data_IF_073772590800
#
_entry.id   IF_073772590800
#
_cell.length_a   1.000
_cell.length_b   1.000
_cell.length_c   1.000
_cell.angle_alpha   90.00
_cell.angle_beta   90.00
_cell.angle_gamma   90.00
#
_symmetry.space_group_name_H-M   'P 1'
#
loop_
_entity.id
_entity.type
_entity.pdbx_description
1 polymer ?
#
# COMPACT_ATOMS: atom_id res chain seq x y z
N UNK A 1 16.76 -2.79 -0.20
CA UNK A 1 15.77 -2.53 -0.54
C UNK A 1 16.58 -1.00 -1.48
N UNK A 2 16.69 -0.63 -2.66
CA UNK A 2 17.38 0.11 -3.89
C UNK A 2 17.44 1.47 -2.96
N UNK A 3 18.60 1.98 -3.43
CA UNK A 3 18.40 3.69 -2.47
C UNK A 3 18.39 4.60 -3.66
N UNK A 4 17.76 5.01 -4.29
CA UNK A 4 17.83 5.85 -5.23
C UNK A 4 17.63 7.66 -4.70
N UNK A 5 18.59 8.45 -4.97
CA UNK A 5 18.97 9.64 -4.64
C UNK A 5 17.96 10.76 -4.71
N UNK A 6 17.15 10.39 -6.24
CA UNK A 6 16.05 10.90 -7.41
C UNK A 6 15.08 10.59 -6.33
N UNK A 7 14.53 9.79 -5.57
CA UNK A 7 13.12 9.69 -5.02
C UNK A 7 13.37 10.43 -3.39
N UNK A 8 14.62 10.30 -3.03
CA UNK A 8 14.51 11.74 -2.12
C UNK A 8 14.77 13.19 -2.03
N UNK A 9 15.32 13.27 -3.41
CA UNK A 9 15.07 14.75 -4.11
C UNK A 9 13.44 15.44 -4.31
N UNK A 10 13.17 14.02 -5.00
CA UNK A 10 11.60 14.37 -5.63
C UNK A 10 10.20 14.66 -4.09
N UNK A 11 10.60 13.25 -3.23
CA UNK A 11 9.92 13.86 -1.87
C UNK A 11 10.29 15.35 -1.32
N UNK A 12 11.60 15.63 -1.26
CA UNK A 12 12.03 16.68 -0.63
C UNK A 12 11.35 17.83 -1.18
N UNK A 13 11.27 17.69 -2.82
CA UNK A 13 10.70 19.03 -3.42
C UNK A 13 8.80 19.10 -3.36
N UNK A 14 8.32 17.50 -3.09
CA UNK A 14 7.05 17.67 -3.40
C UNK A 14 6.64 18.28 -1.51
N UNK A 15 7.31 17.77 -0.41
CA UNK A 15 7.01 18.48 1.32
C UNK A 15 7.14 20.15 0.75
N UNK A 16 8.02 20.61 0.13
CA UNK A 16 8.20 22.03 -0.35
C UNK A 16 6.62 22.63 -0.98
N UNK A 17 6.30 22.21 -2.00
CA UNK A 17 5.31 22.27 -2.39
C UNK A 17 4.29 22.59 -1.59
N UNK A 18 3.97 21.16 -0.86
CA UNK A 18 3.03 21.29 0.10
C UNK A 18 2.76 22.24 1.37
N UNK A 19 4.15 22.21 1.89
CA UNK A 19 4.30 23.60 2.95
C UNK A 19 3.75 25.42 2.60
N UNK A 20 4.14 25.32 0.94
CA UNK A 20 4.00 26.24 -0.30
C UNK A 20 2.15 26.79 0.72
N UNK A 21 1.65 25.53 -0.16
CA UNK A 21 0.17 25.64 -0.34
C UNK A 21 -0.21 25.60 1.41
N UNK A 22 -0.03 25.31 2.32
CA UNK A 22 -0.39 25.33 3.59
C UNK A 22 0.17 26.54 4.05
N UNK A 23 0.95 26.99 3.45
CA UNK A 23 1.18 28.77 3.72
C UNK A 23 0.31 29.40 3.49
N UNK A 24 -0.15 28.92 1.75
CA UNK A 24 -1.15 30.41 1.09
C UNK A 24 -2.76 29.89 2.02
N UNK A 25 -2.89 29.03 2.68
CA UNK A 25 -4.06 28.66 3.55
C UNK A 25 -3.86 29.23 4.59
N UNK A 26 -2.95 29.78 5.39
CA UNK A 26 -2.86 29.80 6.53
C UNK A 26 -3.45 31.58 6.42
N UNK A 27 -3.69 32.21 5.89
CA UNK A 27 -4.10 33.86 5.55
C UNK A 27 -5.38 34.06 6.70
N UNK A 28 -4.87 34.29 7.50
CA UNK A 28 -5.81 34.45 8.55
C UNK A 28 -7.82 35.00 8.46
N UNK A 29 -8.60 34.58 8.01
CA UNK A 29 -10.13 34.72 8.37
C UNK A 29 -10.21 35.31 9.41
N UNK A 30 -10.29 36.75 9.10
CA UNK A 30 -10.31 37.91 9.92
C UNK A 30 -11.66 37.81 11.15
N UNK A 31 -11.31 36.62 12.45
CA UNK A 31 -12.40 36.65 13.32
C UNK A 31 -11.77 37.63 14.18
N UNK A 32 -12.66 38.39 14.78
CA UNK A 32 -13.46 39.36 15.99
C UNK A 32 -12.38 38.92 17.08
N UNK A 33 -12.28 39.76 17.79
CA UNK A 33 -11.32 39.70 19.34
C UNK A 33 -12.38 38.37 20.05
N UNK A 34 -12.01 37.04 20.62
CA UNK A 34 -12.72 36.96 21.57
C UNK A 34 -12.97 37.31 23.18
N UNK A 35 -14.50 37.02 23.87
CA UNK A 35 -14.52 37.24 24.44
C UNK A 35 -14.04 36.15 25.29
N UNK A 36 -13.38 36.73 26.46
CA UNK A 36 -12.79 36.16 27.90
C UNK A 36 -14.16 35.39 28.86
N UNK A 37 -13.71 34.20 29.00
CA UNK A 37 -14.05 33.37 29.88
C UNK A 37 -13.62 32.15 30.52
N UNK A 38 -13.22 33.04 32.73
CA UNK A 38 -12.53 32.80 32.81
C UNK A 38 -11.73 31.87 33.90
N UNK A 39 -12.56 30.22 33.42
CA UNK A 39 -12.14 28.83 34.41
C UNK A 39 -11.99 27.71 33.26
N UNK A 40 -10.46 27.51 32.21
CA UNK A 40 -10.26 26.48 31.80
C UNK A 40 -8.60 26.31 32.19
N UNK A 41 -7.76 25.37 32.56
CA UNK A 41 -6.14 25.12 32.89
C UNK A 41 -5.85 25.83 31.16
N UNK A 42 -4.75 26.99 31.22
CA UNK A 42 -3.94 27.33 29.88
C UNK A 42 -2.95 26.03 29.40
N UNK A 43 -3.61 24.99 28.71
CA UNK A 43 -2.41 24.36 27.79
C UNK A 43 -2.81 25.46 26.28
N UNK A 44 -1.95 26.19 26.37
CA UNK A 44 -1.66 26.91 25.15
C UNK A 44 -1.55 25.57 24.06
N UNK A 45 -2.37 25.36 22.67
CA UNK A 45 -2.01 24.93 21.97
C UNK A 45 -0.59 25.66 20.95
N UNK A 46 0.28 24.61 21.35
CA UNK A 46 1.72 24.77 20.67
C UNK A 46 1.38 24.81 19.31
N UNK A 47 1.48 25.87 18.59
CA UNK A 47 1.18 25.92 16.83
C UNK A 47 2.29 24.65 16.79
N UNK A 48 1.47 23.74 15.74
CA UNK A 48 2.13 22.72 15.41
C UNK A 48 2.60 23.89 13.64
N UNK A 49 3.30 24.38 13.79
CA UNK A 49 4.09 24.75 12.62
C UNK A 49 5.01 23.23 12.19
N UNK A 50 4.42 23.47 10.90
CA UNK A 50 4.63 21.79 10.05
C UNK A 50 6.44 22.01 10.07
N UNK A 51 6.96 21.24 10.53
CA UNK A 51 8.78 21.54 10.19
C UNK A 51 8.32 20.14 9.09
N UNK A 52 9.43 20.56 7.90
CA UNK A 52 9.43 19.42 6.84
C UNK A 52 10.40 18.41 7.38
N UNK A 53 9.70 17.00 6.45
CA UNK A 53 9.90 15.81 6.94
C UNK A 53 11.81 15.83 6.46
N UNK A 54 12.38 15.22 6.91
CA UNK A 54 14.41 15.30 6.88
C UNK A 54 13.97 13.73 5.85
N UNK A 55 14.55 14.08 4.64
CA UNK A 55 14.72 13.05 3.30
C UNK A 55 16.18 12.64 3.57
N UNK A 56 15.94 11.07 4.03
CA UNK A 56 17.32 10.26 3.92
C UNK A 56 17.28 9.36 3.00
N UNK A 57 18.18 9.01 2.12
CA UNK A 57 18.77 7.97 1.07
C UNK A 57 19.25 6.93 1.53
N UNK A 58 19.12 5.93 1.81
CA UNK A 58 19.27 4.71 2.59
C UNK A 58 19.06 3.30 2.00
N UNK A 59 19.64 2.03 2.41
CA UNK A 59 19.52 0.90 1.87
C UNK A 59 19.10 0.11 3.19
N UNK A 60 17.83 -0.59 3.01
CA UNK A 60 17.72 -1.60 4.27
C UNK A 60 17.94 -2.87 3.71
N UNK A 61 18.63 -3.45 5.09
CA UNK A 61 19.29 -4.56 4.83
C UNK A 61 18.13 -5.80 6.02
N UNK A 62 17.88 -6.45 5.40
CA UNK A 62 16.77 -7.25 6.21
C UNK A 62 17.39 -8.23 7.44
N UNK A 63 19.00 -8.81 7.04
CA UNK A 63 19.21 -9.35 7.60
C UNK A 63 20.71 -8.56 8.87
N UNK A 64 20.49 -7.19 8.31
CA UNK A 64 21.72 -6.26 9.32
C UNK A 64 21.39 -6.46 10.74
N UNK A 65 22.45 -6.29 11.25
CA UNK A 65 22.04 -5.91 13.39
C UNK A 65 21.95 -4.43 13.33
N UNK A 66 20.98 -4.01 14.08
CA UNK A 66 20.14 -3.08 14.53
C UNK A 66 21.08 -1.63 14.42
N UNK A 67 22.33 -2.04 14.65
CA UNK A 67 22.98 -0.14 14.16
C UNK A 67 23.06 0.22 12.74
N UNK A 68 22.43 -0.86 12.17
CA UNK A 68 22.70 -0.48 10.58
C UNK A 68 21.53 -0.62 9.61
N UNK A 69 20.27 -0.68 10.36
CA UNK A 69 19.13 -0.59 9.76
C UNK A 69 18.96 0.49 8.44
N UNK A 70 19.40 1.46 8.24
CA UNK A 70 19.42 2.29 7.50
C UNK A 70 21.38 2.29 7.13
N UNK A 71 21.59 1.37 6.06
CA UNK A 71 22.58 1.33 5.11
C UNK A 71 22.79 2.16 4.44
N UNK A 72 24.43 3.27 3.78
CA UNK A 72 24.93 4.00 3.26
C UNK A 72 23.98 3.10 1.42
N UNK A 73 23.41 4.56 0.66
CA UNK A 73 23.20 4.07 -0.66
C UNK A 73 25.04 3.79 -1.72
N UNK A 74 23.99 2.41 -2.21
CA UNK A 74 25.76 2.23 -3.13
C UNK A 74 25.17 1.93 -4.38
N UNK A 75 25.78 2.60 -5.60
CA UNK A 75 27.20 3.23 -5.34
C UNK A 75 27.42 4.47 -4.42
N UNK A 76 27.94 4.80 -3.06
CA UNK A 76 27.40 6.00 -2.48
C UNK A 76 27.46 7.22 -3.23
N UNK A 77 26.65 8.43 -2.88
CA UNK A 77 26.48 9.51 -3.69
C UNK A 77 27.63 10.45 -2.91
N UNK A 78 27.83 11.42 -3.50
CA UNK A 78 28.53 12.91 -3.39
C UNK A 78 27.87 13.20 -2.01
N UNK A 79 27.35 12.97 -0.78
CA UNK A 79 26.82 13.29 0.23
C UNK A 79 27.67 12.30 1.65
N UNK A 80 27.34 13.04 2.67
CA UNK A 80 27.79 12.78 4.19
C UNK A 80 26.92 11.38 3.75
N UNK A 81 27.83 10.33 4.66
CA UNK A 81 26.86 8.69 4.90
C UNK A 81 26.10 8.87 5.75
N UNK A 82 24.47 8.47 5.48
CA UNK A 82 23.43 8.55 6.00
C UNK A 82 23.81 7.95 7.48
N UNK A 83 23.85 8.82 8.66
CA UNK A 83 23.82 8.09 9.71
C UNK A 83 22.44 7.78 9.98
N UNK A 84 22.42 6.44 10.99
CA UNK A 84 20.85 5.64 11.47
C UNK A 84 20.17 7.00 11.88
N UNK A 85 19.08 7.46 11.37
CA UNK A 85 18.72 8.74 12.22
C UNK A 85 17.96 8.17 13.22
N UNK A 86 17.57 7.02 13.77
CA UNK A 86 17.13 5.88 15.30
C UNK A 86 18.21 6.16 15.98
N UNK A 87 19.56 6.27 15.95
CA UNK A 87 20.86 6.28 16.44
C UNK A 87 21.40 4.51 16.39
N UNK A 88 22.44 4.41 17.34
CA UNK A 88 23.26 3.09 17.28
C UNK A 88 22.27 2.05 18.30
N UNK A 89 22.98 1.11 19.13
CA UNK A 89 22.86 0.79 20.03
C UNK A 89 21.98 0.68 21.44
N UNK A 90 21.31 1.50 21.01
CA UNK A 90 20.14 2.19 22.53
C UNK A 90 18.67 2.99 21.81
N UNK A 91 18.64 3.31 20.37
CA UNK A 91 17.15 4.63 20.16
C UNK A 91 18.06 5.73 19.92
N UNK A 92 17.64 6.65 19.50
CA UNK A 92 17.98 8.28 19.19
C UNK A 92 19.18 8.50 20.26
N UNK A 93 20.24 9.33 19.76
CA UNK A 93 21.15 9.95 20.51
C UNK A 93 20.82 10.73 21.89
N UNK A 94 19.55 11.30 21.76
CA UNK A 94 18.89 11.39 22.75
C UNK A 94 17.26 10.79 23.51
N UNK A 95 17.54 9.69 23.60
CA UNK A 95 16.87 8.65 24.41
C UNK A 95 14.84 9.19 23.77
N UNK A 96 14.92 9.63 22.49
CA UNK A 96 13.49 9.71 22.12
C UNK A 96 12.96 8.42 21.48
N UNK A 97 11.53 7.83 22.24
CA UNK A 97 10.65 7.10 21.02
C UNK A 97 10.23 7.50 19.72
N UNK A 98 10.40 6.58 19.05
CA UNK A 98 9.96 7.00 17.38
C UNK A 98 8.69 6.06 17.12
N UNK A 99 8.20 6.38 15.84
CA UNK A 99 6.69 5.61 15.34
C UNK A 99 7.64 5.66 13.92
N UNK A 100 7.06 4.50 13.73
CA UNK A 100 7.60 3.63 12.67
C UNK A 100 6.14 3.18 11.18
N UNK A 101 6.44 4.30 10.54
CA UNK A 101 4.98 4.09 9.30
C UNK A 101 5.84 3.64 8.12
N UNK A 102 5.08 2.52 7.31
CA UNK A 102 5.07 2.26 6.14
C UNK A 102 4.01 2.54 5.20
N UNK A 103 3.91 3.16 4.70
CA UNK A 103 2.24 3.30 3.77
C UNK A 103 2.65 2.64 2.52
N UNK A 104 3.75 2.02 2.34
CA UNK A 104 3.98 0.92 0.96
C UNK A 104 4.86 0.32 1.55
N UNK A 105 4.82 -0.46 2.35
CA UNK A 105 5.63 -1.35 2.74
C UNK A 105 5.89 -2.53 1.75
N UNK A 106 6.36 -2.43 0.65
CA UNK A 106 6.57 -3.28 -0.28
C UNK A 106 7.39 -4.58 -0.13
N UNK A 107 7.00 -5.96 -0.31
CA UNK A 107 7.84 -6.88 -0.07
C UNK A 107 8.27 -7.17 1.11
N UNK A 108 9.68 -7.47 1.27
CA UNK A 108 10.43 -7.87 2.78
C UNK A 108 10.68 -6.45 3.39
N UNK A 109 10.46 -5.20 3.33
CA UNK A 109 10.20 -4.16 3.27
C UNK A 109 9.13 -3.99 5.22
N UNK A 110 7.79 -4.82 5.01
CA UNK A 110 6.96 -4.91 5.63
C UNK A 110 7.73 -6.07 7.22
N UNK A 111 7.91 -7.33 6.75
CA UNK A 111 8.57 -7.69 7.52
C UNK A 111 9.72 -7.10 8.50
N UNK A 112 10.70 -6.19 7.93
CA UNK A 112 11.47 -6.04 8.30
C UNK A 112 11.07 -4.97 9.10
N UNK A 113 9.96 -3.82 8.78
CA UNK A 113 9.99 -2.91 10.05
C UNK A 113 9.10 -3.91 11.52
N UNK A 114 8.38 -4.69 11.12
CA UNK A 114 7.64 -5.16 12.44
C UNK A 114 8.76 -6.01 12.90
N UNK A 115 9.48 -6.93 12.53
CA UNK A 115 10.92 -7.16 13.14
C UNK A 115 11.84 -6.30 14.31
N UNK A 116 11.48 -5.43 13.52
CA UNK A 116 12.37 -3.97 14.16
C UNK A 116 11.51 -3.47 15.14
N UNK A 117 10.43 -3.44 15.00
CA UNK A 117 9.53 -2.82 16.22
C UNK A 117 9.68 -3.94 17.37
N UNK A 118 9.78 -4.87 16.82
CA UNK A 118 9.73 -5.80 17.79
C UNK A 118 10.67 -5.88 18.86
N UNK A 119 12.12 -6.26 18.02
CA UNK A 119 13.36 -5.82 18.67
C UNK A 119 14.00 -4.34 19.51
N UNK A 120 13.36 -3.82 19.49
CA UNK A 120 13.69 -2.37 19.12
C UNK A 120 13.18 -1.85 20.38
N UNK A 121 13.08 -1.34 22.00
CA UNK A 121 12.31 -0.44 22.88
C UNK A 121 12.62 0.68 22.14
N UNK A 122 12.80 1.23 20.95
CA UNK A 122 13.08 2.86 20.88
C UNK A 122 11.88 2.94 20.35
N UNK A 123 11.21 2.13 19.38
CA UNK A 123 10.21 2.29 18.68
C UNK A 123 9.26 1.74 19.68
N UNK A 124 8.42 2.92 19.56
CA UNK A 124 7.18 3.25 20.98
C UNK A 124 5.90 2.25 19.58
N UNK A 125 5.80 2.45 18.61
CA UNK A 125 4.65 2.33 17.92
C UNK A 125 4.76 1.60 16.22
N UNK A 126 4.17 1.23 15.71
CA UNK A 126 4.08 0.76 14.23
C UNK A 126 2.75 0.84 13.48
N UNK A 127 2.97 1.62 12.20
CA UNK A 127 2.13 1.64 11.16
C UNK A 127 2.41 1.09 9.74
N UNK A 128 1.96 0.37 9.69
CA UNK A 128 2.23 -0.90 8.55
C UNK A 128 1.42 -1.38 7.73
N UNK A 129 1.61 -0.86 5.92
CA UNK A 129 0.10 -1.35 4.61
C UNK A 129 0.94 -1.53 3.82
N UNK A 130 0.83 -2.87 4.06
CA UNK A 130 1.48 -3.60 2.75
C UNK A 130 1.20 -3.61 1.30
N UNK A 131 2.08 -3.87 0.42
CA UNK A 131 1.45 -3.19 -1.17
C UNK A 131 1.89 -4.59 -2.34
N UNK A 132 3.14 -4.60 -2.26
CA UNK A 132 3.86 -5.53 -3.24
C UNK A 132 4.43 -6.87 -2.87
N UNK A 133 2.98 -7.70 -2.80
CA UNK A 133 3.20 -8.89 -1.51
C UNK A 133 3.84 -10.56 -2.76
N UNK A 134 3.95 -9.87 -4.17
CA UNK A 134 4.91 -10.69 -4.73
C UNK A 134 6.26 -10.71 -4.90
N UNK A 135 6.93 -9.25 -4.05
CA UNK A 135 8.32 -8.96 -3.66
C UNK A 135 8.47 -9.49 -2.48
N UNK A 136 8.00 -10.38 -1.52
CA UNK A 136 8.44 -11.12 -0.58
C UNK A 136 8.85 -12.23 -0.78
N UNK A 137 10.18 -12.25 -0.49
CA UNK A 137 10.84 -13.81 0.08
C UNK A 137 9.83 -15.19 0.82
N UNK A 138 9.88 -16.18 0.16
CA UNK A 138 8.94 -17.26 0.96
C UNK A 138 10.03 -18.46 1.11
N UNK A 139 11.25 -18.83 0.91
CA UNK A 139 11.94 -19.37 0.43
C UNK A 139 13.21 -18.95 1.66
N UNK A 140 14.31 -19.46 2.45
CA UNK A 140 15.51 -18.59 3.13
C UNK A 140 16.37 -18.75 1.94
N UNK A 141 16.45 -17.62 1.16
CA UNK A 141 17.68 -17.46 0.14
C UNK A 141 18.19 -16.12 0.62
N UNK A 142 19.53 -15.93 1.07
CA UNK A 142 20.28 -16.73 1.41
C UNK A 142 20.24 -17.56 2.60
N UNK A 143 21.01 -19.01 2.83
CA UNK A 143 20.71 -19.64 4.39
C UNK A 143 21.25 -18.84 5.41
N UNK A 144 20.03 -19.13 6.70
CA UNK A 144 20.54 -17.94 7.23
C UNK A 144 19.47 -16.86 7.37
N UNK A 145 18.81 -16.32 6.58
CA UNK A 145 17.93 -15.01 6.73
C UNK A 145 16.36 -15.59 6.69
N UNK A 146 16.11 -14.57 7.42
CA UNK A 146 14.32 -15.72 7.90
C UNK A 146 13.50 -15.00 6.78
N UNK A 147 12.56 -15.54 6.08
CA UNK A 147 11.66 -15.28 5.10
C UNK A 147 10.97 -14.40 5.36
N UNK A 148 10.43 -13.61 4.20
CA UNK A 148 9.49 -12.50 4.26
C UNK A 148 8.38 -13.31 4.77
N UNK A 149 7.73 -14.28 4.13
CA UNK A 149 6.51 -14.90 4.48
C UNK A 149 6.95 -16.39 4.63
N UNK A 150 6.48 -17.07 5.62
CA UNK A 150 5.75 -16.86 6.68
C UNK A 150 6.12 -15.96 7.52
N UNK A 151 5.29 -15.05 8.53
CA UNK A 151 6.32 -14.34 9.57
C UNK A 151 6.09 -14.96 10.75
N UNK A 152 5.04 -15.25 11.49
CA UNK A 152 4.59 -15.97 12.25
C UNK A 152 4.92 -17.29 12.02
N UNK A 153 4.80 -17.80 13.35
CA UNK A 153 5.15 -19.39 13.66
C UNK A 153 3.64 -20.09 13.30
N UNK A 154 2.40 -19.66 14.11
CA UNK A 154 1.15 -20.13 14.08
C UNK A 154 0.81 -20.38 11.97
N UNK A 155 1.24 -19.64 11.19
CA UNK A 155 0.85 -19.78 10.14
C UNK A 155 1.99 -20.69 9.53
N UNK A 156 3.07 -20.57 9.71
CA UNK A 156 4.37 -21.57 9.24
C UNK A 156 3.56 -23.00 9.71
N UNK A 157 2.79 -23.15 10.83
CA UNK A 157 2.12 -24.27 11.31
C UNK A 157 0.88 -25.12 10.38
N UNK A 158 0.44 -24.09 9.75
CA UNK A 158 -0.35 -24.34 8.59
C UNK A 158 -0.18 -24.90 7.86
N UNK A 159 -1.45 -26.36 7.32
CA UNK A 159 -0.85 -27.19 6.32
C UNK A 159 -1.33 -26.10 4.84
N UNK A 160 -0.34 -26.45 3.75
CA UNK A 160 -0.64 -25.65 2.79
C UNK A 160 -0.72 -24.21 2.90
N UNK A 161 0.32 -23.50 3.63
CA UNK A 161 -0.23 -21.51 4.20
C UNK A 161 0.91 -21.39 2.56
N UNK A 162 1.88 -22.47 1.87
CA UNK A 162 2.69 -21.77 1.04
C UNK A 162 1.93 -20.97 -0.10
N UNK A 163 2.45 -19.72 -0.35
CA UNK A 163 1.85 -18.68 -1.24
C UNK A 163 2.90 -18.59 -2.88
N UNK A 164 2.39 -19.16 -3.80
CA UNK A 164 2.76 -18.64 -5.21
C UNK A 164 3.20 -17.05 -5.33
N UNK A 165 4.15 -17.10 -6.45
CA UNK A 165 4.48 -15.71 -6.95
C UNK A 165 2.94 -14.93 -7.49
N UNK A 166 2.23 -15.91 -8.32
CA UNK A 166 1.02 -15.77 -9.03
C UNK A 166 0.03 -15.56 -7.64
N UNK A 167 -0.32 -16.14 -7.04
CA UNK A 167 -0.85 -16.02 -5.69
C UNK A 167 -0.85 -14.52 -5.00
N UNK A 168 0.45 -14.15 -4.80
CA UNK A 168 0.92 -12.79 -3.93
C UNK A 168 1.08 -11.40 -5.10
N UNK A 169 0.57 -11.81 -6.20
CA UNK A 169 0.76 -11.05 -6.98
C UNK A 169 -0.79 -10.69 -7.32
N UNK A 170 -1.61 -11.63 -7.61
CA UNK A 170 -3.17 -11.72 -7.33
C UNK A 170 -3.32 -10.87 -6.31
N UNK A 171 -3.25 -10.65 -5.08
CA UNK A 171 -3.63 -10.01 -3.72
C UNK A 171 -2.91 -8.86 -4.30
N UNK A 172 -1.90 -8.29 -4.76
CA UNK A 172 -1.99 -7.07 -5.38
C UNK A 172 -2.97 -6.01 -6.15
N UNK A 173 -3.81 -6.50 -6.59
CA UNK A 173 -4.69 -6.09 -7.61
C UNK A 173 -5.97 -5.46 -7.07
N UNK A 174 -6.94 -4.40 -7.53
CA UNK A 174 -7.76 -3.68 -6.61
C UNK A 174 -8.93 -4.48 -7.35
N UNK A 175 -10.01 -4.92 -6.02
CA UNK A 175 -11.14 -5.42 -6.28
C UNK A 175 -12.27 -4.68 -6.86
N UNK A 176 -11.99 -3.64 -6.11
CA UNK A 176 -12.89 -2.18 -6.86
C UNK A 176 -13.04 -1.54 -7.80
N UNK A 177 -12.12 -1.43 -8.10
CA UNK A 177 -11.90 -0.62 -9.61
C UNK A 177 -12.04 -2.03 -10.54
N UNK A 178 -11.71 -3.26 -10.53
CA UNK A 178 -11.94 -4.14 -11.44
C UNK A 178 -13.81 -4.70 -11.89
N UNK A 179 -13.87 -4.47 -10.79
CA UNK A 179 -15.94 -4.79 -10.45
C UNK A 179 -16.05 -3.30 -11.08
N UNK A 180 -15.70 -2.83 -11.41
CA UNK A 180 -15.97 -0.71 -12.02
C UNK A 180 -16.04 -1.64 -13.50
N UNK A 181 -14.83 -2.05 -13.78
CA UNK A 181 -14.55 -2.09 -15.28
C UNK A 181 -15.28 -3.28 -15.85
N UNK A 182 -15.72 -4.78 -15.18
CA UNK A 182 -16.49 -5.52 -15.34
C UNK A 182 -17.73 -4.83 -15.23
N UNK A 183 -18.49 -3.95 -14.85
CA UNK A 183 -19.96 -3.30 -15.10
C UNK A 183 -20.26 -2.28 -15.95
N UNK A 184 -18.82 -1.51 -16.20
CA UNK A 184 -18.59 -0.49 -17.53
C UNK A 184 -18.70 -1.52 -18.85
N UNK A 185 -18.69 -2.46 -18.79
CA UNK A 185 -18.23 -3.14 -20.11
C UNK A 185 -16.54 -2.80 -21.10
N UNK A 186 -15.81 -2.85 -19.74
CA UNK A 186 -14.85 -1.35 -19.70
C UNK A 186 -14.41 -2.76 -21.27
N UNK A 187 -13.37 -1.85 -22.30
CA UNK A 187 -12.81 -2.26 -23.67
C UNK A 187 -11.76 -2.65 -22.68
N UNK A 188 -11.32 -2.02 -21.30
CA UNK A 188 -9.74 -2.75 -21.06
C UNK A 188 -9.69 -4.16 -20.45
N UNK A 189 -11.16 -4.86 -20.08
CA UNK A 189 -10.51 -5.88 -20.19
C UNK A 189 -10.41 -7.32 -21.59
N UNK A 190 -10.54 -6.92 -22.91
CA UNK A 190 -9.84 -6.98 -23.68
C UNK A 190 -8.98 -7.32 -23.68
N UNK A 191 -7.62 -6.38 -22.94
CA UNK A 191 -6.58 -6.70 -23.00
C UNK A 191 -5.46 -7.41 -22.42
N UNK A 192 -6.57 -8.45 -21.56
CA UNK A 192 -5.88 -9.66 -21.32
C UNK A 192 -6.09 -10.54 -21.96
N UNK A 193 -7.04 -10.87 -23.18
CA UNK A 193 -7.47 -11.42 -23.98
C UNK A 193 -6.40 -11.58 -24.96
N UNK A 194 -6.01 -9.99 -25.31
CA UNK A 194 -5.18 -9.50 -26.45
C UNK A 194 -3.85 -10.10 -25.77
N UNK A 195 -3.18 -10.15 -24.47
CA UNK A 195 -2.65 -10.69 -23.68
C UNK A 195 -1.98 -12.21 -24.00
N UNK A 196 -2.99 -12.84 -23.71
CA UNK A 196 -3.29 -14.13 -23.78
C UNK A 196 -3.02 -14.90 -25.13
N UNK A 197 -3.57 -13.99 -26.23
CA UNK A 197 -3.44 -14.30 -27.37
C UNK A 197 -2.32 -14.30 -28.36
N UNK A 198 -1.28 -13.25 -27.68
CA UNK A 198 0.09 -12.90 -27.92
C UNK A 198 0.55 -13.79 -27.49
N UNK A 199 0.25 -14.30 -25.93
CA UNK A 199 1.54 -15.59 -25.14
C UNK A 199 1.16 -16.93 -26.14
N UNK A 200 0.14 -17.51 -26.98
CA UNK A 200 -0.42 -18.52 -27.53
C UNK A 200 1.07 -18.41 -28.88
N UNK A 201 1.07 -17.05 -29.96
CA UNK A 201 1.44 -16.83 -30.76
C UNK A 201 2.71 -16.95 -30.76
N UNK A 202 3.44 -16.10 -29.28
CA UNK A 202 4.78 -16.51 -28.94
C UNK A 202 5.37 -17.81 -28.81
N UNK A 203 4.92 -18.50 -28.29
CA UNK A 203 4.56 -20.04 -27.44
C UNK A 203 5.11 -20.86 -28.70
N UNK A 204 3.96 -20.68 -29.63
CA UNK A 204 3.76 -21.27 -31.09
C UNK A 204 5.04 -20.97 -31.87
N UNK A 205 5.84 -19.42 -31.81
CA UNK A 205 6.42 -19.70 -32.42
C UNK A 205 8.08 -20.16 -31.96
N UNK A 206 8.03 -19.86 -30.74
CA UNK A 206 9.12 -20.07 -29.76
C UNK A 206 8.59 -20.44 -28.74
N UNK A 207 8.63 -21.91 -27.97
CA UNK A 207 8.02 -22.42 -26.53
C UNK A 207 8.99 -22.03 -25.52
N UNK A 208 10.20 -21.78 -25.94
CA UNK A 208 11.32 -20.92 -24.95
C UNK A 208 11.17 -19.32 -24.42
N UNK A 209 9.99 -18.98 -25.40
CA UNK A 209 9.99 -17.61 -24.89
C UNK A 209 8.22 -17.32 -23.79
N UNK A 210 8.33 -18.25 -23.11
CA UNK A 210 7.18 -18.59 -22.56
C UNK A 210 6.90 -17.40 -20.84
N UNK A 211 5.84 -16.72 -20.96
CA UNK A 211 5.57 -15.77 -19.54
C UNK A 211 6.56 -14.70 -20.04
N UNK A 212 6.85 -14.37 -20.65
CA UNK A 212 7.96 -12.82 -21.12
C UNK A 212 6.93 -11.82 -20.35
N UNK A 213 7.55 -10.81 -19.55
CA UNK A 213 7.10 -9.99 -18.74
C UNK A 213 6.71 -8.18 -19.94
N UNK A 214 5.79 -8.81 -21.41
CA UNK A 214 6.20 -8.11 -22.07
C UNK A 214 5.04 -6.80 -21.82
N UNK A 215 5.29 -5.62 -21.81
CA UNK A 215 4.46 -4.09 -21.98
C UNK A 215 4.03 -3.27 -23.28
N UNK A 216 3.22 -4.14 -24.16
CA UNK A 216 3.02 -3.64 -25.78
C UNK A 216 1.65 -2.41 -25.62
N UNK A 217 2.57 -0.94 -24.73
CA UNK A 217 1.99 0.39 -24.94
C UNK A 217 0.76 0.49 -23.43
N UNK A 218 0.73 1.57 -23.45
CA UNK A 218 0.03 1.82 -22.26
C UNK A 218 -1.63 2.09 -22.77
N UNK A 219 -1.86 1.92 -24.05
CA UNK A 219 -3.28 1.85 -24.60
C UNK A 219 -4.14 0.78 -25.09
N UNK A 220 -3.55 -0.17 -25.07
CA UNK A 220 -3.97 -1.61 -25.00
C UNK A 220 -5.38 -1.96 -25.78
N UNK A 221 -6.46 -1.12 -25.19
CA UNK A 221 -7.97 -1.10 -25.11
C UNK A 221 -8.25 -0.44 -25.86
N UNK A 222 -7.35 0.44 -26.80
CA UNK A 222 -7.98 1.34 -28.11
C UNK A 222 -7.47 0.44 -29.40
N UNK A 223 -6.94 -0.49 -29.14
CA UNK A 223 -6.03 -0.59 -30.08
C UNK A 223 -6.70 -1.65 -30.58
N UNK A 224 -7.04 -2.46 -31.87
CA UNK A 224 -7.23 -3.64 -32.55
C UNK A 224 -6.11 -5.13 -32.24
N UNK A 225 -6.47 -6.29 -32.16
CA UNK A 225 -5.23 -7.00 -31.80
C UNK A 225 -4.04 -7.13 -32.87
N UNK A 226 -4.21 -7.27 -34.20
CA UNK A 226 -2.83 -6.98 -35.15
C UNK A 226 -2.28 -5.69 -34.58
N UNK A 227 -2.61 -4.47 -34.44
CA UNK A 227 -1.80 -3.26 -33.59
C UNK A 227 -1.70 -3.72 -32.64
N UNK A 228 -2.20 -4.65 -31.71
CA UNK A 228 -1.56 -4.65 -30.36
C UNK A 228 -0.32 -5.61 -30.30
N UNK A 229 -0.58 -6.71 -30.99
CA UNK A 229 0.19 -7.67 -31.64
C UNK A 229 1.49 -7.11 -32.39
N UNK A 230 1.75 -6.26 -33.30
CA UNK A 230 2.53 -5.29 -34.33
C UNK A 230 3.74 -4.82 -32.56
N UNK A 231 3.16 -4.49 -31.58
CA UNK A 231 3.86 -3.67 -30.93
C UNK A 231 4.43 -4.57 -29.60
N UNK A 232 3.90 -5.80 -29.32
CA UNK A 232 3.82 -6.97 -28.34
C UNK A 232 5.41 -7.73 -29.16
N UNK A 233 5.26 -8.46 -30.32
CA UNK A 233 5.89 -9.44 -30.62
C UNK A 233 7.41 -8.69 -30.88
N UNK A 234 7.39 -7.64 -31.51
CA UNK A 234 8.98 -6.71 -31.74
C UNK A 234 9.85 -7.29 -29.94
N UNK A 235 8.75 -7.08 -29.21
CA UNK A 235 9.61 -7.55 -27.44
C UNK A 235 9.83 -8.62 -27.54
N UNK A 236 9.71 -9.78 -28.04
CA UNK A 236 9.83 -10.75 -27.83
C UNK A 236 10.54 -11.24 -28.86
N UNK A 237 11.60 -10.52 -29.75
CA UNK A 237 12.28 -10.46 -30.70
C UNK A 237 12.03 -11.58 -31.99
N UNK A 238 10.50 -11.53 -32.35
CA UNK A 238 9.90 -11.63 -32.93
C UNK A 238 9.51 -10.62 -34.22
N UNK A 239 9.12 -11.24 -35.73
CA UNK A 239 8.49 -9.84 -36.24
C UNK A 239 7.12 -10.48 -36.73
N UNK A 240 6.79 -9.59 -36.66
CA UNK A 240 5.14 -9.56 -37.04
C UNK A 240 4.53 -10.18 -38.63
N UNK A 241 5.43 -9.65 -39.26
CA UNK A 241 5.55 -10.35 -40.76
C UNK A 241 5.67 -11.69 -41.01
N UNK A 242 6.28 -12.61 -39.96
CA UNK A 242 6.40 -14.18 -39.74
C UNK A 242 5.07 -14.69 -39.06
N UNK A 243 4.36 -13.73 -38.07
CA UNK A 243 2.87 -14.60 -37.27
C UNK A 243 1.71 -13.91 -38.35
N UNK A 244 1.05 -14.73 -38.64
CA UNK A 244 -0.30 -15.48 -38.93
C UNK A 244 -1.64 -14.97 -38.16
N UNK A 245 -1.41 -13.14 -38.40
CA UNK A 245 -2.03 -12.43 -37.07
C UNK A 245 -3.56 -12.63 -37.74
N UNK A 246 -4.25 -12.97 -38.50
CA UNK A 246 -5.37 -12.45 -39.30
C UNK A 246 -5.67 -14.34 -39.45
N UNK A 247 -4.89 -14.82 -39.05
CA UNK A 247 -5.67 -16.46 -39.07
C UNK A 247 -7.13 -16.72 -38.58
N UNK A 248 -8.28 -17.69 -39.09
CA UNK A 248 -9.09 -18.25 -38.02
C UNK A 248 -8.67 -19.12 -36.91
N UNK A 249 -7.79 -19.41 -36.79
CA UNK A 249 -7.31 -19.53 -35.25
C UNK A 249 -7.18 -18.32 -34.06
N UNK A 250 -6.24 -17.79 -34.55
CA UNK A 250 -6.60 -15.92 -33.80
C UNK A 250 -8.05 -16.05 -33.54
N UNK A 251 -8.78 -15.64 -34.66
CA UNK A 251 -10.31 -15.41 -34.81
C UNK A 251 -10.89 -16.65 -33.34
N UNK A 252 -10.94 -17.66 -33.65
CA UNK A 252 -11.61 -18.38 -32.91
C UNK A 252 -11.20 -17.84 -31.35
N UNK A 253 -9.91 -17.93 -30.94
CA UNK A 253 -9.35 -17.42 -29.70
C UNK A 253 -9.73 -16.33 -28.81
N UNK A 254 -10.02 -15.22 -30.27
CA UNK A 254 -10.19 -13.83 -29.48
C UNK A 254 -12.23 -14.21 -29.21
N UNK A 255 -12.22 -15.02 -30.01
CA UNK A 255 -13.93 -14.91 -29.37
C UNK A 255 -13.83 -16.07 -27.94
N UNK A 256 -13.08 -16.55 -27.48
CA UNK A 256 -12.82 -17.02 -25.79
C UNK A 256 -12.50 -15.84 -25.24
N UNK A 257 -13.02 -14.76 -25.10
CA UNK A 257 -12.68 -13.24 -24.34
C UNK A 257 -13.65 -13.71 -23.06
N UNK A 258 -14.74 -13.89 -23.24
CA UNK A 258 -15.24 -14.39 -22.30
C UNK A 258 -14.71 -15.28 -20.88
N UNK A 259 -14.37 -16.19 -21.81
CA UNK A 259 -13.69 -17.00 -20.66
C UNK A 259 -12.44 -16.52 -19.84
N UNK A 260 -11.94 -16.31 -20.74
CA UNK A 260 -10.20 -15.10 -20.20
C UNK A 260 -10.91 -14.19 -18.74
N UNK A 261 -12.13 -13.47 -19.26
CA UNK A 261 -12.66 -12.43 -18.35
C UNK A 261 -13.43 -13.66 -17.07
N UNK A 262 -13.86 -14.56 -17.38
CA UNK A 262 -14.27 -15.15 -16.49
C UNK A 262 -13.08 -15.43 -15.55
N UNK A 263 -12.15 -16.02 -15.60
CA UNK A 263 -10.94 -16.81 -15.58
C UNK A 263 -10.08 -15.87 -14.29
N UNK A 264 -10.05 -14.27 -15.37
CA UNK A 264 -9.48 -13.47 -14.18
C UNK A 264 -10.23 -12.56 -12.74
N UNK A 265 -11.47 -13.16 -13.17
CA UNK A 265 -12.45 -12.67 -11.78
C UNK A 265 -12.05 -13.57 -10.63
N UNK A 266 -12.31 -14.92 -11.26
CA UNK A 266 -11.98 -15.77 -10.42
C UNK A 266 -11.29 -15.70 -9.70
N UNK A 267 -9.62 -15.25 -10.14
CA UNK A 267 -8.53 -14.98 -9.78
C UNK A 267 -8.88 -13.62 -8.88
N UNK A 268 -9.83 -12.88 -9.07
CA UNK A 268 -9.81 -11.65 -8.79
C UNK A 268 -10.44 -12.10 -7.41
N UNK A 269 -11.49 -13.02 -7.07
CA UNK A 269 -12.53 -13.18 -5.78
C UNK A 269 -11.37 -13.72 -4.95
N UNK A 270 -10.89 -14.26 -5.64
CA UNK A 270 -9.56 -15.55 -4.60
C UNK A 270 -8.31 -14.40 -3.72
N UNK A 271 -8.48 -13.58 -4.39
CA UNK A 271 -7.07 -12.62 -4.22
C UNK A 271 -7.53 -12.16 -2.90
N UNK A 272 -8.30 -11.59 -2.00
CA UNK A 272 -8.68 -10.98 -0.70
C UNK A 272 -8.32 -11.81 -0.12
N UNK A 273 -8.47 -13.50 -0.23
CA UNK A 273 -8.54 -14.30 0.67
C UNK A 273 -6.64 -14.47 0.89
N UNK A 274 -6.07 -14.54 -0.14
CA UNK A 274 -3.98 -14.38 -0.09
C UNK A 274 -4.25 -13.18 0.96
N UNK A 275 -4.63 -11.58 0.46
CA UNK A 275 -4.22 -10.98 1.29
C UNK A 275 -4.28 -10.55 2.66
N UNK A 276 -5.53 -11.11 2.99
CA UNK A 276 -5.62 -11.65 4.09
C UNK A 276 -4.63 -12.57 4.97
N UNK A 277 -4.46 -13.77 4.51
CA UNK A 277 -3.71 -14.34 5.27
C UNK A 277 -2.18 -13.80 4.92
N UNK A 278 -1.82 -13.02 4.88
CA UNK A 278 -0.60 -12.43 4.58
C UNK A 278 -0.59 -11.32 5.96
N UNK A 279 -1.93 -10.68 5.77
CA UNK A 279 -1.88 -9.66 6.93
C UNK A 279 -2.12 -10.28 8.45
N UNK A 280 -3.03 -11.15 8.61
CA UNK A 280 -2.92 -12.37 9.42
C UNK A 280 -1.55 -12.69 10.15
N UNK A 281 -0.79 -13.31 9.05
CA UNK A 281 0.59 -13.75 9.37
C UNK A 281 1.10 -12.51 10.46
N UNK A 282 1.25 -11.35 9.65
CA UNK A 282 1.72 -10.47 10.56
C UNK A 282 1.14 -10.09 11.61
N UNK A 283 -0.10 -9.72 11.68
CA UNK A 283 -0.76 -9.84 12.89
C UNK A 283 -0.76 -10.85 14.13
N UNK A 284 -0.39 -11.80 13.69
CA UNK A 284 -0.25 -13.03 14.28
C UNK A 284 1.22 -13.14 15.17
N UNK A 285 2.48 -12.65 14.36
CA UNK A 285 3.52 -12.61 14.44
C UNK A 285 3.66 -11.70 15.94
N UNK A 286 2.95 -9.88 15.67
CA UNK A 286 3.28 -8.86 16.48
C UNK A 286 2.50 -9.63 18.09
N UNK A 287 1.56 -10.37 17.69
CA UNK A 287 0.92 -11.27 18.95
C UNK A 287 1.62 -12.22 19.82
N UNK A 288 2.27 -12.89 18.86
CA UNK A 288 3.89 -14.13 19.42
C UNK A 288 4.86 -13.45 20.04
N UNK A 289 4.62 -12.02 19.82
CA UNK A 289 5.31 -11.35 20.37
C UNK A 289 5.23 -10.36 21.85
N UNK A 290 4.03 -10.70 22.05
CA UNK A 290 3.34 -10.16 22.79
C UNK A 290 3.06 -8.49 22.94
N UNK A 291 3.13 -8.13 21.68
CA UNK A 291 2.58 -6.88 20.99
C UNK A 291 0.77 -6.83 21.21
N UNK A 292 0.35 -5.61 21.63
CA UNK A 292 -1.02 -5.39 20.94
C UNK A 292 -1.26 -4.74 19.78
N UNK A 293 -1.90 -5.19 19.22
CA UNK A 293 -1.86 -4.74 17.50
C UNK A 293 -3.14 -5.41 16.83
N UNK A 294 -3.69 -4.27 15.79
CA UNK A 294 -5.12 -4.36 14.99
C UNK A 294 -4.28 -4.26 13.63
N UNK A 295 -5.56 -4.84 12.47
CA UNK A 295 -5.54 -4.41 11.31
C UNK A 295 -6.98 -3.43 11.35
N UNK A 296 -6.84 -1.93 10.70
CA UNK A 296 -7.72 -0.79 10.66
C UNK A 296 -8.04 -1.13 8.65
N UNK A 297 -9.30 -0.72 8.78
CA UNK A 297 -9.53 -0.79 7.21
C UNK A 297 -9.23 1.13 7.17
N UNK A 298 -8.10 1.82 7.24
CA UNK A 298 -8.03 2.90 7.06
C UNK A 298 -8.84 3.87 6.42
N UNK A 299 -8.10 3.53 4.75
CA UNK A 299 -8.32 4.22 3.47
C UNK A 299 -9.85 3.56 2.86
N UNK A 300 -10.56 4.68 2.43
CA UNK A 300 -11.21 3.86 1.10
C UNK A 300 -10.41 3.48 0.47
N UNK A 301 -10.79 1.80 -0.22
CA UNK A 301 -10.36 0.98 -1.35
C UNK A 301 -10.56 1.48 -2.57
N UNK A 302 -11.48 2.38 -2.68
CA UNK A 302 -12.06 2.99 -4.18
C UNK A 302 -10.72 4.05 -4.52
N UNK A 303 -10.56 4.43 -3.23
CA UNK A 303 -8.98 5.69 -3.47
C UNK A 303 -7.53 5.23 -3.21
N UNK A 304 -7.69 4.10 -2.75
CA UNK A 304 -6.26 3.64 -1.73
C UNK A 304 -6.70 1.84 -1.88
N UNK A 305 -6.80 0.79 -2.88
CA UNK A 305 -7.28 -0.50 -2.66
C UNK A 305 -6.26 -1.21 -1.81
N UNK A 306 -4.90 -0.85 -1.27
CA UNK A 306 -4.14 -0.84 -0.09
C UNK A 306 -4.58 -0.27 1.29
N UNK A 307 -6.06 -0.38 1.50
CA UNK A 307 -6.97 0.02 2.64
C UNK A 307 -6.68 -0.09 4.37
N UNK A 308 -6.23 -1.71 4.58
CA UNK A 308 -5.72 -1.93 5.52
C UNK A 308 -4.46 -1.53 5.84
N UNK A 309 -4.24 -1.25 7.45
CA UNK A 309 -3.06 -0.75 8.04
C UNK A 309 -3.15 -1.62 9.23
N UNK A 310 -1.93 -2.41 9.56
CA UNK A 310 -1.76 -2.83 10.40
C UNK A 310 -0.64 -1.78 11.59
N UNK A 311 -1.39 -1.89 12.56
CA UNK A 311 -1.01 -1.21 14.11
C UNK A 311 -0.77 -1.46 14.98
N UNK A 312 0.39 -1.47 15.67
CA UNK A 312 0.73 -1.97 16.77
C UNK A 312 2.02 -0.89 17.70
N UNK A 313 1.63 -1.13 19.02
CA UNK A 313 2.59 -0.59 19.87
C UNK A 313 2.65 -1.01 21.08
N UNK A 314 3.74 -0.20 22.09
CA UNK A 314 4.34 -1.10 22.96
C UNK A 314 3.36 -1.18 24.94
N UNK A 315 2.81 -0.15 24.48
CA UNK A 315 2.00 0.67 25.40
C UNK A 315 0.23 0.24 25.42
N UNK A 316 -0.35 -0.41 25.75
CA UNK A 316 -1.83 -0.74 25.50
C UNK A 316 -2.41 0.09 24.76
N UNK A 317 -2.95 -0.26 23.29
CA UNK A 317 -3.28 0.46 22.63
C UNK A 317 -5.07 1.05 23.13
N UNK A 318 -5.20 -0.13 23.70
CA UNK A 318 -6.67 0.19 24.36
C UNK A 318 -7.19 1.96 25.20
N UNK A 319 -6.36 2.47 25.27
CA UNK A 319 -6.48 3.92 25.85
C UNK A 319 -5.88 4.90 24.76
N UNK A 320 -5.35 4.34 23.92
CA UNK A 320 -5.24 4.98 22.82
C UNK A 320 -6.56 5.47 21.89
N UNK A 321 -7.06 4.47 21.48
CA UNK A 321 -7.88 4.07 20.53
C UNK A 321 -9.84 4.35 21.03
N UNK A 322 -9.50 3.85 22.45
CA UNK A 322 -11.21 4.70 23.14
C UNK A 322 -11.24 5.88 23.19
N UNK A 323 -9.94 6.69 22.71
CA UNK A 323 -10.07 8.35 22.48
C UNK A 323 -10.64 8.67 21.16
N UNK A 324 -10.29 7.44 20.32
CA UNK A 324 -10.88 8.37 18.96
C UNK A 324 -12.26 7.91 18.71
N UNK A 325 -13.15 7.01 19.67
CA UNK A 325 -14.52 6.80 19.81
C UNK A 325 -15.39 7.88 20.19
N UNK A 326 -14.44 8.78 21.21
CA UNK A 326 -15.36 10.02 21.77
C UNK A 326 -15.51 10.97 21.09
N UNK A 327 -14.56 11.34 20.23
CA UNK A 327 -14.39 12.11 19.22
C UNK A 327 -15.20 12.37 17.83
N UNK A 328 -16.50 10.90 17.87
CA UNK A 328 -16.69 11.01 16.98
C UNK A 328 -18.35 11.38 17.32
N UNK A 329 -18.29 10.81 18.42
CA UNK A 329 -20.19 11.35 19.41
C UNK A 329 -20.19 12.70 19.45
N UNK A 330 -18.83 13.34 19.88
CA UNK A 330 -18.72 15.25 19.47
C UNK A 330 -19.32 15.86 18.35
N UNK A 331 -19.40 15.32 17.41
CA UNK A 331 -19.91 15.95 16.12
C UNK A 331 -21.31 15.74 15.99
N UNK A 332 -22.16 15.37 16.45
CA UNK A 332 -23.87 15.13 15.85
C UNK A 332 -24.42 15.46 17.03
N UNK A 333 -24.05 16.74 18.04
CA UNK A 333 -25.17 17.48 18.80
C UNK A 333 -25.19 19.36 18.49
N UNK A 334 -25.09 19.79 17.19
CA UNK A 334 -25.91 20.66 17.31
C UNK A 334 -27.31 20.65 16.85
N UNK A 335 -28.50 20.99 17.47
CA UNK A 335 -29.80 20.80 17.56
C UNK A 335 -29.96 22.06 16.62
N UNK A 336 -30.81 22.02 15.58
CA UNK A 336 -31.31 23.31 14.57
C UNK A 336 -32.81 23.28 15.55
N UNK A 337 -32.99 24.14 16.47
CA UNK A 337 -33.90 24.58 16.93
C UNK A 337 -34.29 26.00 15.67
N UNK A 338 -35.43 25.27 14.77
CA UNK A 338 -36.30 27.32 14.48
C UNK A 338 -37.46 26.93 14.93
N UNK A 339 -37.84 27.83 15.43
CA UNK A 339 -39.35 27.65 15.99
C UNK A 339 -40.62 28.44 15.39
N UNK A 340 -41.13 27.72 15.06
CA UNK A 340 -42.56 28.01 14.30
C UNK A 340 -43.78 27.89 15.14
N UNK A 341 -44.46 28.59 15.70
CA UNK A 341 -45.71 29.05 16.33
C UNK A 341 -46.75 28.15 15.05
N UNK A 342 -47.55 26.86 16.19
CA UNK A 342 -48.29 26.97 15.51
C UNK A 342 -49.43 26.23 16.58
N UNK A 343 -50.39 27.08 17.27
CA UNK A 343 -51.66 26.94 19.00
C UNK A 343 -52.64 25.52 17.97
N UNK A 344 -52.76 24.26 19.21
CA UNK A 344 -53.85 23.36 18.76
C UNK A 344 -55.13 23.83 18.47
N UNK A 345 -55.88 23.29 18.05
CA UNK A 345 -57.72 23.88 18.20
C UNK A 345 -58.21 23.19 19.06
N UNK A 346 -58.90 23.96 19.59
CA UNK A 346 -59.67 23.68 20.98
C UNK A 346 -60.78 22.88 20.02
N UNK A 347 -61.29 21.95 20.64
CA UNK A 347 -62.81 21.18 20.76
C UNK A 347 -64.00 22.00 21.18
N UNK A 348 -64.98 22.35 20.67
CA UNK A 348 -66.42 22.45 21.16
C UNK A 348 -67.12 23.39 20.47
N UNK A 349 -67.79 22.61 19.92
CA UNK A 349 -69.57 22.94 19.61
C UNK A 349 -69.84 22.01 18.77
#
# INVERSE_FOLDING_TARGET
>A
VESDGRLASLAKRFDQELLRELGKTRVPRHEGPPRHCPNLPRRSPRPLTPQAPRHVAGRLDPAAPWGEFLLPPDPPGPGPTARNPLGGPGGSEDGGQVLVIGLHACGDLSPALLRHFARSTAVAAVASVGCCYMKLSTAPEPPGCPPGYPLSASVAALPGHQLSYRAREAACHALEEYEGRLRGDSAHLRAHCYRAVLESLICTADPSKRHLGLQPGRKAHILSFPQYAHLGLPLAGLDPAEVPLDSGAVGAMLEQQHKVVAFCTLGQLLAPVVETLVLLDRLLYLREQGFHCALVPLFNPRFSPRNLVLVAARTPLAAVLAGLDKDRDKGDSSEDEDPGEAEPPRVGQ
#
